data_IF_990433795702
#
_entry.id   IF_990433795702
#
_cell.length_a   1.000
_cell.length_b   1.000
_cell.length_c   1.000
_cell.angle_alpha   90.00
_cell.angle_beta   90.00
_cell.angle_gamma   90.00
#
_symmetry.space_group_name_H-M   'P 1'
#
loop_
_entity.id
_entity.type
_entity.pdbx_description
1 polymer ?
#
# COMPACT_ATOMS: atom_id res chain seq x y z
N UNK A 1 38.31 13.77 19.56
CA UNK A 1 37.59 12.55 18.88
C UNK A 1 36.10 13.25 18.16
N UNK A 2 36.38 13.56 17.00
CA UNK A 2 35.26 14.32 16.29
C UNK A 2 34.17 12.79 16.34
N UNK A 3 32.94 13.02 16.94
CA UNK A 3 31.97 12.43 16.69
C UNK A 3 31.18 12.98 15.36
N UNK A 4 31.43 12.20 14.41
CA UNK A 4 30.70 12.46 13.12
C UNK A 4 29.26 12.97 13.36
N UNK A 5 28.26 13.69 13.27
CA UNK A 5 26.95 13.95 13.37
C UNK A 5 26.59 13.07 12.76
N UNK A 6 25.73 11.79 13.03
CA UNK A 6 25.18 11.52 11.84
C UNK A 6 23.88 12.50 11.12
N UNK A 7 24.30 12.73 10.08
CA UNK A 7 23.49 13.61 9.17
C UNK A 7 21.81 12.89 9.54
N UNK A 8 21.28 12.87 10.20
CA UNK A 8 19.99 12.37 9.90
C UNK A 8 19.12 13.00 8.75
N UNK A 9 19.23 12.43 7.84
CA UNK A 9 18.67 13.27 7.15
C UNK A 9 17.42 13.64 7.22
N UNK A 10 17.34 14.89 7.22
CA UNK A 10 15.75 15.13 7.48
C UNK A 10 14.84 14.96 6.95
N UNK A 11 13.78 14.10 7.72
CA UNK A 11 12.77 13.62 7.60
C UNK A 11 12.16 14.29 6.40
N UNK A 12 11.65 13.83 5.43
CA UNK A 12 11.68 14.18 4.37
C UNK A 12 9.79 14.94 4.37
N UNK A 13 10.15 15.85 2.94
CA UNK A 13 9.27 17.08 3.32
C UNK A 13 7.70 16.54 3.00
N UNK A 14 6.43 17.19 3.06
CA UNK A 14 5.45 16.81 3.13
C UNK A 14 5.13 16.61 1.22
N UNK A 15 5.60 17.41 0.63
CA UNK A 15 5.37 17.39 -1.05
C UNK A 15 6.54 16.28 -1.74
N UNK A 16 7.76 15.73 -1.06
CA UNK A 16 8.33 13.96 -1.34
C UNK A 16 7.35 12.46 -0.82
N UNK A 17 6.38 13.05 0.08
CA UNK A 17 5.77 11.61 0.25
C UNK A 17 4.28 11.96 -0.95
N UNK A 18 4.05 12.96 -0.99
CA UNK A 18 2.47 12.92 -1.58
C UNK A 18 1.01 12.31 -0.85
N UNK A 19 -0.03 12.60 -1.71
CA UNK A 19 -1.12 12.32 -0.90
C UNK A 19 -1.35 10.89 -1.02
N UNK A 20 -1.38 9.66 -0.21
CA UNK A 20 -1.79 8.30 -0.50
C UNK A 20 -3.17 7.61 0.35
N UNK A 21 -3.82 9.16 0.38
CA UNK A 21 -5.35 8.93 0.81
C UNK A 21 -6.53 8.08 -0.21
N UNK A 22 -5.51 8.00 -1.22
CA UNK A 22 -6.74 7.25 -2.79
C UNK A 22 -6.14 5.60 -2.39
N UNK A 23 -6.83 5.00 -2.90
CA UNK A 23 -6.14 3.81 -3.39
C UNK A 23 -6.42 3.44 -4.75
N UNK A 24 -5.60 2.74 -5.43
CA UNK A 24 -5.42 2.44 -7.03
C UNK A 24 -6.72 1.49 -7.20
N UNK A 25 -7.94 1.71 -8.45
CA UNK A 25 -8.68 1.18 -8.88
C UNK A 25 -8.44 -0.33 -9.08
N UNK A 26 -9.05 -0.91 -8.81
CA UNK A 26 -8.99 -2.53 -8.55
C UNK A 26 -9.49 -2.98 -9.98
N UNK A 27 -8.56 -4.43 -10.67
CA UNK A 27 -9.04 -4.97 -11.94
C UNK A 27 -10.38 -4.97 -11.80
N UNK A 28 -10.94 -5.33 -13.07
CA UNK A 28 -12.49 -5.51 -13.07
C UNK A 28 -12.83 -6.85 -12.98
N UNK A 29 -14.16 -6.93 -12.44
CA UNK A 29 -14.95 -8.46 -12.29
C UNK A 29 -14.17 -9.24 -13.22
N UNK A 30 -14.62 -9.13 -14.53
CA UNK A 30 -14.30 -9.83 -16.00
C UNK A 30 -12.80 -10.24 -16.27
N UNK A 31 -11.80 -9.13 -15.33
CA UNK A 31 -10.76 -9.29 -15.79
C UNK A 31 -9.81 -10.44 -15.19
N UNK A 32 -10.51 -11.11 -13.80
CA UNK A 32 -10.27 -11.83 -12.66
C UNK A 32 -10.77 -12.95 -13.26
N UNK A 33 -9.38 -13.64 -12.92
CA UNK A 33 -10.07 -15.60 -13.39
C UNK A 33 -9.75 -16.36 -11.82
N UNK A 34 -11.16 -16.43 -11.29
CA UNK A 34 -11.40 -17.30 -9.92
C UNK A 34 -10.95 -18.90 -9.90
N UNK A 35 -10.64 -19.29 -11.41
CA UNK A 35 -10.13 -20.61 -10.93
C UNK A 35 -8.62 -20.59 -10.77
N UNK A 36 -8.06 -19.42 -10.81
CA UNK A 36 -6.86 -19.50 -10.61
C UNK A 36 -6.51 -19.43 -9.19
N UNK A 37 -5.66 -20.59 -8.26
CA UNK A 37 -5.54 -20.76 -6.83
C UNK A 37 -4.38 -19.34 -6.37
N UNK A 38 -3.38 -19.14 -7.60
CA UNK A 38 -3.00 -18.03 -7.08
C UNK A 38 -3.44 -16.34 -7.27
N UNK A 39 -4.21 -16.10 -7.98
CA UNK A 39 -5.20 -15.31 -8.14
C UNK A 39 -5.63 -14.81 -6.62
N UNK A 40 -6.54 -16.25 -6.29
CA UNK A 40 -7.63 -16.16 -5.37
C UNK A 40 -6.97 -16.07 -3.81
N UNK A 41 -5.37 -15.86 -3.69
CA UNK A 41 -4.57 -16.18 -2.80
C UNK A 41 -4.31 -14.23 -2.69
N UNK A 42 -3.89 -13.88 -4.17
CA UNK A 42 -3.60 -12.67 -4.35
C UNK A 42 -4.82 -11.80 -3.54
N UNK A 43 -5.83 -11.76 -4.13
CA UNK A 43 -7.23 -11.07 -4.08
C UNK A 43 -7.50 -10.83 -2.18
N UNK A 44 -7.06 -12.30 -1.82
CA UNK A 44 -7.33 -12.09 -0.10
C UNK A 44 -6.15 -11.11 0.91
N UNK A 45 -4.72 -11.29 -0.18
CA UNK A 45 -3.67 -10.70 0.58
C UNK A 45 -4.06 -9.21 0.11
N UNK A 46 -4.97 -8.67 -0.94
CA UNK A 46 -5.10 -7.35 -1.19
C UNK A 46 -6.07 -6.48 -0.55
N UNK A 47 -6.89 -7.58 0.23
CA UNK A 47 -8.44 -6.79 0.92
C UNK A 47 -7.59 -6.61 2.17
N UNK A 48 -6.23 -7.64 3.08
CA UNK A 48 -5.58 -7.54 4.44
C UNK A 48 -5.36 -6.17 4.02
N UNK A 49 -4.42 -6.00 2.87
CA UNK A 49 -3.84 -4.16 2.66
C UNK A 49 -4.51 -3.55 2.14
N UNK A 50 -6.18 -3.34 2.16
CA UNK A 50 -6.64 -2.47 2.15
C UNK A 50 -7.26 -2.10 3.86
N UNK A 51 -7.82 -3.11 4.63
CA UNK A 51 -7.74 -3.01 5.47
C UNK A 51 -6.77 -2.77 6.53
N UNK A 52 -5.21 -2.83 6.23
CA UNK A 52 -4.52 -1.94 7.08
C UNK A 52 -4.59 -0.67 6.74
N UNK A 53 -4.61 -0.29 5.49
CA UNK A 53 -4.79 0.86 4.69
C UNK A 53 -5.87 2.23 5.73
N UNK A 54 -7.32 1.23 5.45
CA UNK A 54 -8.11 2.13 6.24
C UNK A 54 -7.93 1.76 7.56
N UNK A 55 -7.22 1.23 8.54
CA UNK A 55 -6.39 1.39 9.68
C UNK A 55 -5.78 2.56 9.64
N UNK A 56 -4.52 2.96 9.25
CA UNK A 56 -3.94 3.84 8.78
C UNK A 56 -4.60 5.21 8.47
N UNK A 57 -5.27 5.39 7.57
CA UNK A 57 -6.24 6.51 7.47
C UNK A 57 -6.37 7.89 8.77
N UNK A 58 -6.64 6.70 10.07
CA UNK A 58 -7.04 7.76 11.44
C UNK A 58 -5.79 7.70 11.37
N UNK A 59 -4.17 6.90 11.90
CA UNK A 59 -3.36 7.20 12.53
C UNK A 59 -2.63 9.20 12.49
N UNK A 60 -2.19 9.00 13.42
CA UNK A 60 -1.82 8.58 14.68
C UNK A 60 -2.87 8.81 15.75
N UNK A 61 -4.13 8.55 15.30
CA UNK A 61 -5.11 8.71 16.61
C UNK A 61 -5.23 7.59 17.00
N UNK A 62 -5.22 7.37 18.53
CA UNK A 62 -5.37 5.69 18.86
C UNK A 62 -4.19 4.73 19.39
N UNK A 63 -2.77 5.50 18.32
CA UNK A 63 -1.56 5.04 18.47
C UNK A 63 -0.73 5.89 19.20
N UNK A 64 -0.95 7.04 18.97
CA UNK A 64 -0.20 7.81 20.14
C UNK A 64 -1.31 8.43 21.17
N UNK A 65 -0.18 9.21 21.91
CA UNK A 65 -0.97 9.80 22.78
C UNK A 65 -0.79 11.73 22.52
N UNK A 66 -2.07 12.44 22.63
CA UNK A 66 -2.13 13.57 21.84
C UNK A 66 -0.82 14.55 22.81
N UNK A 67 -0.59 14.79 23.86
CA UNK A 67 0.92 15.12 23.80
C UNK A 67 1.99 15.35 22.75
N UNK A 68 2.55 13.96 22.53
CA UNK A 68 2.90 13.77 21.29
C UNK A 68 2.77 14.15 19.77
N UNK A 69 1.81 14.13 19.53
CA UNK A 69 1.02 14.32 18.38
C UNK A 69 1.03 16.51 18.12
N UNK A 70 0.61 16.73 19.07
CA UNK A 70 0.67 17.86 19.29
C UNK A 70 2.17 18.58 19.28
N UNK A 71 3.06 17.95 20.07
CA UNK A 71 4.18 18.44 20.16
C UNK A 71 4.98 18.11 18.44
N UNK A 72 4.55 17.04 17.92
CA UNK A 72 5.19 16.89 16.83
C UNK A 72 4.05 16.39 15.68
N UNK A 73 3.25 17.58 14.99
CA UNK A 73 2.30 17.26 14.25
C UNK A 73 2.91 16.57 12.58
N UNK A 74 4.09 16.82 12.27
CA UNK A 74 4.96 16.84 11.05
C UNK A 74 5.37 15.52 10.77
N UNK A 75 5.45 14.84 12.16
CA UNK A 75 6.22 13.24 12.39
C UNK A 75 5.40 12.40 12.18
N UNK A 76 3.70 12.85 13.21
CA UNK A 76 2.47 12.32 12.95
C UNK A 76 1.92 11.92 11.36
N UNK A 77 2.16 13.08 10.77
CA UNK A 77 1.93 13.25 9.23
C UNK A 77 2.47 12.55 8.54
N UNK A 78 3.99 12.42 8.48
CA UNK A 78 4.87 11.45 7.87
C UNK A 78 4.67 9.75 7.86
N UNK A 79 4.66 9.72 9.08
CA UNK A 79 4.78 8.08 8.96
C UNK A 79 2.95 7.92 8.72
N UNK A 80 1.98 8.76 8.83
CA UNK A 80 0.56 8.46 8.39
C UNK A 80 0.84 8.29 6.85
N UNK A 81 1.81 8.69 6.35
CA UNK A 81 1.48 9.21 4.89
C UNK A 81 2.57 7.64 4.42
N UNK A 82 3.50 7.28 5.28
CA UNK A 82 4.44 5.99 5.13
C UNK A 82 3.43 4.96 4.49
N UNK A 83 3.03 4.57 6.12
CA UNK A 83 2.26 3.40 6.18
C UNK A 83 1.00 3.51 4.82
N UNK A 84 0.03 5.07 4.72
CA UNK A 84 -0.60 4.59 3.26
C UNK A 84 0.25 4.47 2.15
N UNK A 85 1.16 4.88 1.99
CA UNK A 85 2.11 4.49 0.61
C UNK A 85 2.45 2.87 0.44
N UNK A 86 2.99 2.28 1.61
CA UNK A 86 3.29 1.06 1.76
C UNK A 86 1.89 -0.32 1.01
N UNK A 87 1.02 0.67 1.58
CA UNK A 87 -0.48 -0.16 1.55
C UNK A 87 -0.91 0.39 0.33
N UNK A 88 -0.64 1.12 -0.78
CA UNK A 88 -1.14 1.57 -1.78
C UNK A 88 -0.18 0.59 -2.96
N UNK A 89 1.10 1.34 -2.68
CA UNK A 89 2.16 0.62 -3.62
C UNK A 89 2.02 -1.12 -3.66
N UNK A 90 1.71 -1.59 -2.24
CA UNK A 90 1.61 -3.64 -2.32
C UNK A 90 0.41 -3.73 -3.34
N UNK A 91 -0.74 -2.50 -2.89
CA UNK A 91 -2.13 -3.24 -3.66
C UNK A 91 -1.42 -3.11 -4.99
N UNK A 92 -1.09 -1.57 -5.55
CA UNK A 92 -0.96 -1.43 -6.90
C UNK A 92 -0.14 -2.45 -7.88
N UNK A 93 0.62 -3.56 -6.62
CA UNK A 93 1.58 -4.16 -7.17
C UNK A 93 0.88 -5.92 -7.58
N UNK A 94 -0.29 -6.03 -6.14
CA UNK A 94 -0.52 -7.69 -6.26
C UNK A 94 -2.48 -7.26 -7.51
N UNK A 95 -2.62 -5.35 -7.81
CA UNK A 95 -3.60 -5.80 -9.00
C UNK A 95 -2.88 -6.30 -10.48
N UNK A 96 -1.33 -5.83 -10.31
CA UNK A 96 -0.65 -6.03 -11.48
C UNK A 96 -0.46 -7.78 -11.43
N UNK A 97 -0.17 -8.11 -10.69
CA UNK A 97 0.29 -9.37 -10.97
C UNK A 97 -1.56 -10.43 -11.00
N UNK A 98 -2.47 -9.87 -10.42
CA UNK A 98 -4.04 -10.41 -10.90
C UNK A 98 -4.41 -10.22 -12.13
N UNK A 99 -3.90 -9.43 -12.48
CA UNK A 99 -4.38 -9.13 -14.35
C UNK A 99 -3.22 -10.00 -15.20
N UNK A 100 -1.95 -10.01 -14.99
CA UNK A 100 -1.11 -11.16 -15.29
C UNK A 100 -1.39 -12.41 -15.31
N UNK A 101 -1.64 -13.15 -13.85
CA UNK A 101 -2.15 -14.47 -14.19
C UNK A 101 -3.44 -14.60 -14.89
N UNK A 102 -4.44 -14.17 -14.45
CA UNK A 102 -5.58 -13.84 -15.00
C UNK A 102 -5.56 -14.20 -16.28
N UNK A 103 -4.47 -13.28 -17.22
CA UNK A 103 -4.70 -13.32 -18.56
C UNK A 103 -3.58 -14.41 -19.15
N UNK A 104 -2.67 -14.95 -18.40
CA UNK A 104 -2.26 -15.98 -18.43
C UNK A 104 -2.94 -17.64 -19.03
N UNK A 105 -3.73 -17.20 -18.05
CA UNK A 105 -5.16 -18.75 -17.69
C UNK A 105 -5.97 -18.91 -18.78
N UNK A 106 -6.28 -17.09 -19.55
CA UNK A 106 -7.51 -17.37 -20.41
C UNK A 106 -6.87 -17.49 -22.12
N UNK A 107 -5.53 -17.29 -21.82
CA UNK A 107 -4.46 -17.70 -22.85
C UNK A 107 -4.29 -19.05 -23.14
N UNK A 108 -4.10 -19.71 -22.27
CA UNK A 108 -3.87 -21.68 -22.47
C UNK A 108 -5.26 -22.07 -22.72
N UNK A 109 -6.30 -21.77 -22.18
CA UNK A 109 -7.78 -22.38 -22.63
C UNK A 109 -7.89 -22.29 -23.70
N UNK A 110 -7.24 -20.96 -24.57
CA UNK A 110 -7.84 -20.81 -25.89
C UNK A 110 -6.43 -21.47 -27.34
N UNK A 111 -5.35 -22.00 -27.04
CA UNK A 111 -4.52 -22.38 -27.63
C UNK A 111 -4.88 -24.10 -27.71
N UNK A 112 -5.81 -24.25 -26.75
CA UNK A 112 -6.09 -26.13 -27.01
C UNK A 112 -7.49 -26.47 -27.55
N UNK A 113 -7.60 -25.46 -28.76
CA UNK A 113 -8.58 -26.18 -29.62
C UNK A 113 -7.94 -25.82 -31.13
#
# INVERSE_FOLDING_TARGET
MYVRAMTIRPFLTESDFGKWDVLPGDPAEEEIDYSNPDVVDALRRRERLKENWRADLDYPKGVWRDEIIEAHPWWAEAWRNWFLRRSCEGISFINGCIRGWSSESKSGERSSF
#
